data_IF_908410900307
#
_entry.id   IF_908410900307
#
_cell.length_a   1.000
_cell.length_b   1.000
_cell.length_c   1.000
_cell.angle_alpha   90.00
_cell.angle_beta   90.00
_cell.angle_gamma   90.00
#
_symmetry.space_group_name_H-M   'P 1'
#
loop_
_entity.id
_entity.type
_entity.pdbx_description
1 polymer ?
#
# COMPACT_ATOMS: atom_id res chain seq x y z
N UNK A 1 -7.37 -14.90 6.94
CA UNK A 1 -6.90 -14.40 6.17
C UNK A 1 -7.49 -12.39 6.32
N UNK A 2 -8.26 -12.48 7.22
CA UNK A 2 -8.33 -11.09 7.90
C UNK A 2 -7.18 -10.51 8.02
N UNK A 3 -6.41 -10.85 8.67
CA UNK A 3 -5.19 -10.41 9.71
C UNK A 3 -4.15 -9.27 8.58
N UNK A 4 -3.85 -9.85 7.42
CA UNK A 4 -2.87 -9.22 6.34
C UNK A 4 -3.82 -7.89 5.82
N UNK A 5 -4.96 -8.13 5.71
CA UNK A 5 -5.56 -7.04 4.85
C UNK A 5 -5.92 -5.44 6.24
N UNK A 6 -6.11 -5.99 7.60
CA UNK A 6 -5.92 -5.47 8.78
C UNK A 6 -4.82 -4.75 9.32
N UNK A 7 -3.91 -5.20 8.80
CA UNK A 7 -2.11 -4.75 9.55
C UNK A 7 -2.12 -3.93 8.55
N UNK A 8 -2.05 -3.77 7.06
CA UNK A 8 -1.78 -2.68 5.76
C UNK A 8 -2.52 -2.12 6.25
N UNK A 9 -3.92 -1.90 6.34
CA UNK A 9 -4.76 -0.91 6.61
C UNK A 9 -4.07 -0.03 7.63
N UNK A 10 -4.23 -0.08 9.02
CA UNK A 10 -3.15 0.45 9.99
C UNK A 10 -2.30 0.77 9.54
N UNK A 11 -1.36 0.31 8.82
CA UNK A 11 0.00 0.62 8.28
C UNK A 11 0.12 1.82 7.37
N UNK A 12 -1.16 1.38 6.99
CA UNK A 12 -1.05 2.86 5.76
C UNK A 12 -2.00 4.05 6.19
N UNK A 13 -2.71 3.86 7.32
CA UNK A 13 -3.59 4.92 8.02
C UNK A 13 -2.66 5.63 8.45
N UNK A 14 -1.53 5.00 9.31
CA UNK A 14 -0.30 5.85 10.47
C UNK A 14 0.45 6.59 9.13
N UNK A 15 0.44 6.25 8.05
CA UNK A 15 1.39 7.13 6.82
C UNK A 15 0.84 8.11 6.93
N UNK A 16 1.59 9.78 6.99
CA UNK A 16 0.62 10.57 6.24
C UNK A 16 0.35 11.09 4.71
N UNK A 17 -0.97 11.87 4.22
CA UNK A 17 -1.10 12.17 3.81
C UNK A 17 -0.16 12.29 2.40
N UNK A 18 1.26 12.73 2.66
CA UNK A 18 2.02 13.08 1.45
C UNK A 18 2.96 11.74 1.43
N UNK A 19 3.09 10.87 2.48
CA UNK A 19 3.66 9.29 2.18
C UNK A 19 2.54 8.52 1.61
N UNK A 20 1.76 9.08 1.51
CA UNK A 20 0.24 8.22 0.88
C UNK A 20 0.29 8.32 -0.61
N UNK A 21 0.66 9.15 -0.80
CA UNK A 21 0.58 10.17 -1.86
C UNK A 21 1.64 9.28 -3.20
N UNK A 22 2.92 9.26 -2.08
CA UNK A 22 4.22 8.98 -2.49
C UNK A 22 4.12 7.47 -2.90
N UNK A 23 3.52 6.50 -1.98
CA UNK A 23 3.66 5.15 -1.85
C UNK A 23 2.56 4.96 -3.18
N UNK A 24 1.23 5.74 -2.89
CA UNK A 24 0.77 5.02 -4.73
C UNK A 24 1.24 5.45 -5.70
N UNK A 25 2.43 6.33 -5.91
CA UNK A 25 2.82 7.05 -6.81
C UNK A 25 3.88 5.40 -6.99
N UNK A 26 4.77 4.86 -5.80
CA UNK A 26 5.34 3.85 -5.92
C UNK A 26 4.44 2.54 -6.71
N UNK A 27 3.07 2.30 -5.74
CA UNK A 27 2.43 1.46 -6.43
C UNK A 27 2.09 1.36 -7.95
N UNK A 28 1.76 2.60 -8.13
CA UNK A 28 1.79 2.42 -9.98
C UNK A 28 2.79 2.21 -10.54
N UNK A 29 4.02 2.94 -10.02
CA UNK A 29 5.16 1.59 -10.86
C UNK A 29 5.06 -0.06 -10.55
N UNK A 30 5.01 -0.22 -9.59
CA UNK A 30 5.21 -1.94 -9.86
C UNK A 30 4.30 -2.13 -9.59
N UNK A 31 2.74 -2.07 -10.40
CA UNK A 31 1.74 -2.65 -10.31
C UNK A 31 0.62 -2.17 -11.47
N UNK A 32 0.10 -2.82 -12.47
CA UNK A 32 -1.13 -2.72 -13.29
C UNK A 32 -2.26 -2.11 -13.15
N UNK A 33 -2.42 -0.91 -11.72
CA UNK A 33 -3.52 -0.23 -11.48
C UNK A 33 -3.32 1.42 -12.07
N UNK A 34 -4.55 1.76 -12.32
CA UNK A 34 -4.98 3.08 -12.67
C UNK A 34 -4.60 3.89 -12.07
N UNK A 35 -4.10 4.71 -12.34
CA UNK A 35 -3.89 6.06 -11.26
C UNK A 35 -5.67 6.92 -10.92
N UNK A 36 -6.23 6.44 -11.92
CA UNK A 36 -7.70 7.77 -11.98
C UNK A 36 -8.28 6.54 -10.44
N UNK A 37 -7.76 5.05 -10.43
CA UNK A 37 -8.20 4.38 -9.17
C UNK A 37 -7.75 4.93 -8.24
N UNK A 38 -6.24 4.87 -7.97
CA UNK A 38 -5.49 5.13 -6.91
C UNK A 38 -5.61 6.55 -6.43
N UNK A 39 -6.07 7.82 -7.16
CA UNK A 39 -6.09 9.34 -7.14
C UNK A 39 -7.15 9.09 -6.23
N UNK A 40 -8.26 8.73 -6.39
CA UNK A 40 -9.23 8.48 -5.90
C UNK A 40 -9.11 7.30 -4.76
N UNK A 41 -8.88 6.30 -4.79
CA UNK A 41 -8.91 5.20 -3.53
C UNK A 41 -8.64 5.81 -2.47
N UNK A 42 -9.15 5.28 -1.33
CA UNK A 42 -8.95 5.60 -0.10
C UNK A 42 -7.83 4.21 0.66
N UNK A 43 -6.99 4.16 1.33
CA UNK A 43 -6.68 3.60 2.23
C UNK A 43 -6.98 2.31 1.90
N UNK A 44 -8.19 1.69 2.20
CA UNK A 44 -8.78 0.33 2.20
C UNK A 44 -9.04 -0.21 1.18
N UNK A 45 -9.28 1.31 -0.29
CA UNK A 45 -9.15 0.19 -1.13
C UNK A 45 -8.05 0.13 -2.22
N UNK A 46 -7.08 0.81 -1.74
CA UNK A 46 -5.46 0.92 -2.01
C UNK A 46 -5.23 -0.78 -1.70
N UNK A 47 -5.33 -1.10 0.05
CA UNK A 47 -5.08 -2.03 -0.08
C UNK A 47 -6.33 -3.41 -0.29
N UNK A 48 -7.02 -3.08 -0.78
CA UNK A 48 -7.67 -3.97 -1.30
C UNK A 48 -7.62 -4.70 -2.91
N UNK A 49 -7.19 -3.70 -3.31
CA UNK A 49 -6.69 -3.64 -4.86
C UNK A 49 -5.37 -4.16 -4.83
N UNK A 50 -4.22 -4.15 -3.94
CA UNK A 50 -3.32 -4.87 -3.53
C UNK A 50 -3.53 -6.14 -3.34
N UNK A 51 -4.57 -6.50 -2.87
CA UNK A 51 -4.15 -7.84 -2.35
C UNK A 51 -5.32 -8.95 -3.62
N UNK A 52 -6.10 -8.25 -4.18
CA UNK A 52 -6.70 -8.75 -5.47
C UNK A 52 -5.70 -8.77 -6.93
N UNK A 53 -5.03 -7.73 -6.50
CA UNK A 53 -3.99 -8.06 -7.90
C UNK A 53 -2.97 -9.19 -7.82
N UNK A 54 -2.27 -8.63 -6.40
CA UNK A 54 -0.83 -9.19 -6.50
C UNK A 54 -1.25 -10.55 -5.51
N UNK A 55 -2.33 -10.80 -4.71
CA UNK A 55 -2.78 -11.43 -3.75
C UNK A 55 -1.94 -11.47 -2.56
N UNK A 56 -2.36 -11.41 -1.30
CA UNK A 56 -2.09 -11.34 0.47
C UNK A 56 -0.78 -11.31 0.82
N UNK A 57 0.04 -12.66 -0.06
CA UNK A 57 1.77 -12.42 0.49
C UNK A 57 2.24 -11.44 0.01
N UNK A 58 2.15 -11.11 -1.70
CA UNK A 58 2.90 -10.14 -2.27
C UNK A 58 2.41 -8.79 -2.09
N UNK A 59 1.20 -8.72 -1.88
CA UNK A 59 0.58 -7.27 -1.47
C UNK A 59 1.63 -6.64 -0.40
N UNK A 60 1.57 -8.11 1.33
CA UNK A 60 2.74 -7.21 1.96
C UNK A 60 4.06 -7.05 1.74
N UNK A 61 4.83 -7.98 1.06
CA UNK A 61 5.54 -7.24 0.21
C UNK A 61 5.62 -6.21 -0.02
N UNK A 62 5.10 -6.08 -1.35
CA UNK A 62 5.04 -4.80 -1.96
C UNK A 62 5.27 -3.61 -1.25
N UNK A 63 4.30 -3.50 0.07
CA UNK A 63 4.51 -2.42 1.06
C UNK A 63 5.06 -2.51 1.54
N UNK A 64 6.13 -3.47 2.00
CA UNK A 64 7.17 -3.16 2.99
C UNK A 64 8.52 -2.97 1.98
N UNK A 65 8.22 -3.08 0.93
CA UNK A 65 9.41 -2.71 -0.10
C UNK A 65 9.08 -1.28 -0.62
N UNK A 66 8.02 -0.70 -0.77
CA UNK A 66 7.74 1.00 -0.66
C UNK A 66 7.78 1.16 0.71
N UNK A 67 7.42 1.03 1.62
CA UNK A 67 7.76 1.54 2.68
C UNK A 67 9.18 2.04 3.04
N UNK A 68 10.55 0.95 2.94
CA UNK A 68 11.61 0.92 2.97
C UNK A 68 12.08 2.25 2.24
N UNK A 69 11.30 2.35 0.23
CA UNK A 69 12.60 3.11 -0.40
C UNK A 69 11.60 4.50 0.37
N UNK A 70 10.91 4.63 1.30
CA UNK A 70 10.12 5.48 1.39
C UNK A 70 11.24 6.11 3.08
N UNK A 71 12.16 5.70 3.29
CA UNK A 71 12.48 5.60 4.70
C UNK A 71 11.84 5.23 5.63
N UNK A 72 10.08 4.91 5.55
CA UNK A 72 9.11 4.61 6.22
C UNK A 72 9.65 3.19 7.50
N UNK A 73 10.72 2.85 7.54
CA UNK A 73 11.42 1.78 8.17
C UNK A 73 10.46 1.39 9.38
N UNK A 74 10.40 2.27 9.96
CA UNK A 74 9.32 1.76 11.23
C UNK A 74 8.38 1.35 11.50
N UNK A 75 7.46 1.73 10.06
CA UNK A 75 6.26 1.05 10.04
C UNK A 75 6.16 0.01 9.04
N UNK A 76 7.48 -0.60 8.41
CA UNK A 76 7.71 -2.13 7.74
C UNK A 76 8.11 -3.21 9.11
N UNK A 77 8.06 -2.90 10.24
CA UNK A 77 8.41 -3.72 11.66
C UNK A 77 7.40 -5.28 11.94
#
# INVERSE_FOLDING_TARGET
MASVKRKLNDTLDDLKEDDLKRFKSYLREDGPIPVSVLEKADVTDTVDQMLHCFGPERAVKITLDILKKMNQNHLAE
#
